data_IF_697883150615
#
_entry.id   IF_697883150615
#
_cell.length_a   1.000
_cell.length_b   1.000
_cell.length_c   1.000
_cell.angle_alpha   90.00
_cell.angle_beta   90.00
_cell.angle_gamma   90.00
#
_symmetry.space_group_name_H-M   'P 1'
#
loop_
_entity.id
_entity.type
_entity.pdbx_description
1 polymer ?
#
# COMPACT_ATOMS: atom_id res chain seq x y z
N UNK A 1 -4.23 -3.27 5.06
CA UNK A 1 -4.43 -1.01 4.79
C UNK A 1 -4.07 -0.71 3.22
N UNK A 2 -4.47 -0.63 2.48
CA UNK A 2 -3.81 -0.57 0.97
C UNK A 2 -3.32 1.34 1.01
N UNK A 3 -2.27 1.53 -0.29
CA UNK A 3 -1.23 2.83 -0.41
C UNK A 3 -1.50 2.58 -1.80
N UNK A 4 -1.12 4.33 -2.10
CA UNK A 4 -0.83 4.28 -3.60
C UNK A 4 0.60 4.63 -3.73
N UNK A 5 0.50 3.65 -5.14
CA UNK A 5 2.69 3.86 -5.75
C UNK A 5 3.18 5.22 -4.94
N UNK A 6 2.32 6.06 -5.82
CA UNK A 6 2.51 7.40 -5.48
C UNK A 6 3.03 7.65 -4.40
N UNK A 7 2.24 7.76 -2.86
CA UNK A 7 2.52 8.05 -2.13
C UNK A 7 4.00 6.96 -1.60
N UNK A 8 4.33 6.08 -1.31
CA UNK A 8 5.48 5.44 -1.44
C UNK A 8 6.53 6.10 -2.20
N UNK A 9 6.66 6.52 -3.45
CA UNK A 9 7.49 6.96 -4.36
C UNK A 9 7.98 8.75 -3.59
N UNK A 10 7.02 9.38 -3.29
CA UNK A 10 7.20 10.31 -2.83
C UNK A 10 7.79 10.88 -1.34
N UNK A 11 7.23 9.57 -0.70
CA UNK A 11 7.90 9.41 0.96
C UNK A 11 9.05 8.78 1.14
N UNK A 12 9.64 8.33 -0.20
CA UNK A 12 10.85 7.13 -0.32
C UNK A 12 10.83 6.19 0.70
N UNK A 13 9.44 5.42 0.56
CA UNK A 13 9.51 4.52 1.33
C UNK A 13 9.68 2.96 0.95
N UNK A 14 10.15 2.11 1.76
CA UNK A 14 10.70 0.58 0.97
C UNK A 14 9.74 -0.23 0.91
N UNK A 15 9.99 -1.35 -0.68
CA UNK A 15 8.81 -1.49 -0.92
C UNK A 15 9.44 -3.42 -0.71
N UNK A 16 8.74 -4.04 -0.51
CA UNK A 16 8.98 -5.19 -0.01
C UNK A 16 7.56 -6.28 -0.82
N UNK A 17 8.54 -7.49 -0.94
CA UNK A 17 7.66 -8.29 -1.86
C UNK A 17 6.34 -8.84 -0.91
N UNK A 18 5.36 -8.65 -1.41
CA UNK A 18 3.87 -9.12 -0.78
C UNK A 18 4.38 -10.99 -0.34
N UNK A 19 4.44 -11.80 0.89
CA UNK A 19 4.46 -12.91 1.04
C UNK A 19 3.42 -13.93 0.55
N UNK A 20 1.95 -12.96 0.89
CA UNK A 20 0.86 -13.64 0.02
C UNK A 20 0.15 -12.92 -0.95
N UNK A 21 1.30 -12.89 -2.17
CA UNK A 21 0.16 -12.14 -3.28
C UNK A 21 -0.90 -12.45 -3.25
N UNK A 22 -1.98 -11.47 -3.71
CA UNK A 22 -3.32 -11.70 -4.58
C UNK A 22 -3.74 -10.79 -5.28
N UNK A 23 -4.91 -11.28 -6.23
CA UNK A 23 -5.25 -10.55 -7.39
C UNK A 23 -7.11 -9.97 -6.90
N UNK A 24 -6.70 -8.97 -7.12
CA UNK A 24 -8.32 -7.98 -6.91
C UNK A 24 -9.16 -7.64 -8.40
N UNK A 25 -10.18 -7.86 -8.17
CA UNK A 25 -11.13 -7.80 -9.77
C UNK A 25 -11.83 -6.03 -9.17
N UNK A 26 -12.35 -5.81 -8.11
CA UNK A 26 -13.18 -4.75 -7.61
C UNK A 26 -12.50 -3.87 -7.47
N UNK A 27 -11.32 -3.17 -8.14
CA UNK A 27 -10.50 -2.30 -7.52
C UNK A 27 -10.22 -1.49 -8.99
N UNK A 28 -10.46 -2.00 -10.18
CA UNK A 28 -10.23 -1.58 -11.70
C UNK A 28 -10.93 -2.27 -12.61
N UNK A 29 -12.35 -1.53 -13.30
CA UNK A 29 -13.55 -2.24 -14.13
C UNK A 29 -12.45 -2.96 -15.24
N UNK A 30 -12.53 -3.69 -14.97
CA UNK A 30 -12.15 -4.79 -16.59
C UNK A 30 -10.84 -5.31 -16.55
N UNK A 31 -10.13 -4.99 -15.36
CA UNK A 31 -8.28 -5.32 -15.14
C UNK A 31 -8.10 -5.32 -13.65
N UNK A 32 -7.93 -6.54 -13.25
CA UNK A 32 -7.25 -7.39 -12.25
C UNK A 32 -6.10 -6.96 -11.63
N UNK A 33 -6.10 -6.23 -10.54
CA UNK A 33 -4.85 -5.86 -10.07
C UNK A 33 -3.92 -6.70 -9.03
N UNK A 34 -3.04 -6.87 -9.00
CA UNK A 34 -1.95 -8.22 -8.53
C UNK A 34 -1.26 -6.86 -7.84
N UNK A 35 -1.61 -7.80 -6.29
CA UNK A 35 -0.70 -7.45 -4.88
C UNK A 35 -0.09 -7.90 -4.69
N UNK A 36 0.98 -7.80 -4.82
CA UNK A 36 2.35 -8.47 -4.96
C UNK A 36 3.54 -7.61 -3.83
N UNK A 37 3.17 -6.07 -3.39
CA UNK A 37 4.24 -5.91 -2.59
C UNK A 37 3.47 -4.86 -1.71
N UNK A 38 4.17 -4.92 -1.15
CA UNK A 38 4.09 -4.31 0.61
C UNK A 38 5.07 -3.41 0.71
N UNK A 39 4.60 -2.45 1.78
CA UNK A 39 5.65 -1.24 2.80
C UNK A 39 4.64 -1.30 4.22
N UNK A 40 6.50 -0.91 4.71
CA UNK A 40 5.82 -0.68 6.37
C UNK A 40 5.78 0.83 6.16
N UNK A 41 4.32 1.26 6.89
CA UNK A 41 4.42 2.57 7.51
C UNK A 41 4.05 2.82 8.64
N UNK A 42 5.18 3.72 9.13
CA UNK A 42 4.86 4.36 10.37
C UNK A 42 4.47 5.84 10.64
N UNK A 43 2.85 5.95 11.03
CA UNK A 43 2.51 7.47 10.98
C UNK A 43 1.61 7.66 12.56
N UNK A 44 1.49 8.83 12.44
CA UNK A 44 0.73 9.68 13.77
C UNK A 44 -0.12 9.97 13.88
N UNK A 45 -1.19 10.01 14.02
CA UNK A 45 -2.65 10.70 14.32
C UNK A 45 -2.83 11.85 15.38
N UNK A 46 -2.50 12.94 15.59
CA UNK A 46 -2.10 14.21 16.49
C UNK A 46 -1.00 13.53 17.07
N UNK A 47 -1.31 13.86 18.67
CA UNK A 47 0.22 13.84 19.60
C UNK A 47 0.38 12.58 20.42
N UNK A 48 -1.00 11.64 20.12
CA UNK A 48 -1.07 10.48 20.84
C UNK A 48 -1.29 8.97 20.25
N UNK A 49 -1.42 9.00 19.20
CA UNK A 49 -1.57 8.28 18.48
C UNK A 49 -0.06 8.09 17.43
N UNK A 50 0.53 6.69 17.64
CA UNK A 50 1.39 6.13 16.87
C UNK A 50 1.43 5.07 16.83
N UNK A 51 1.48 4.55 15.30
CA UNK A 51 1.28 3.34 14.95
C UNK A 51 2.35 3.05 13.42
N UNK A 52 2.60 1.86 13.23
CA UNK A 52 3.18 0.93 12.36
C UNK A 52 2.67 -0.55 12.13
N UNK A 53 2.26 0.13 10.59
CA UNK A 53 1.90 -1.19 9.81
C UNK A 53 2.32 -1.74 8.37
N UNK A 54 2.03 -2.56 8.05
CA UNK A 54 2.30 -3.10 7.21
C UNK A 54 1.32 -2.54 5.71
N UNK A 55 1.35 -2.19 4.74
CA UNK A 55 0.45 -1.92 3.85
C UNK A 55 0.59 -2.62 2.59
N UNK A 56 -0.47 -2.94 1.47
CA UNK A 56 -0.37 -3.42 0.44
C UNK A 56 -0.38 -2.59 -0.66
N UNK A 57 0.92 -2.09 -1.57
CA UNK A 57 1.06 -1.27 -2.19
C UNK A 57 0.18 -1.75 -3.73
N UNK A 58 -0.51 -0.64 -3.95
CA UNK A 58 -1.22 -0.57 -5.57
C UNK A 58 -1.15 0.52 -5.99
N UNK A 59 -1.29 0.23 -7.23
CA UNK A 59 -1.61 1.26 -8.54
C UNK A 59 -3.14 1.91 -8.31
N UNK A 60 -3.11 3.53 -7.57
CA UNK A 60 -4.85 3.93 -7.02
C UNK A 60 -4.64 5.18 -8.15
N UNK A 61 -5.41 5.05 -9.28
CA UNK A 61 -5.58 6.34 -9.82
C UNK A 61 -5.94 7.81 -9.43
N UNK A 62 -5.22 8.51 -9.01
CA UNK A 62 -5.56 10.07 -8.28
C UNK A 62 -6.35 10.98 -9.29
#
# INVERSE_FOLDING_TARGET
NMVSNEMVDKLGLHCEKNPNAYRIAWFKKGNEVTVDKRCLISFSIGNNYKDELWCDVIPMDA
#
